data_IF_459297818320
#
_entry.id   IF_459297818320
#
_cell.length_a   1.000
_cell.length_b   1.000
_cell.length_c   1.000
_cell.angle_alpha   90.00
_cell.angle_beta   90.00
_cell.angle_gamma   90.00
#
_symmetry.space_group_name_H-M   'P 1'
#
loop_
_entity.id
_entity.type
_entity.pdbx_description
1 polymer ?
#
# COMPACT_ATOMS: atom_id res chain seq x y z
N UNK A 1 15.50 8.80 12.00
CA UNK A 1 14.55 8.90 12.99
C UNK A 1 13.81 7.80 13.70
N UNK A 2 12.67 7.21 12.98
CA UNK A 2 12.21 5.89 12.90
C UNK A 2 12.63 4.57 13.63
N UNK A 3 14.42 4.51 12.55
CA UNK A 3 15.08 3.60 13.52
C UNK A 3 15.89 3.80 14.46
N UNK A 4 16.13 4.96 14.94
CA UNK A 4 16.45 5.06 16.33
C UNK A 4 15.72 4.79 17.57
N UNK A 5 14.12 5.24 16.93
CA UNK A 5 13.05 4.93 17.94
C UNK A 5 12.98 3.72 18.03
N UNK A 6 13.08 2.49 17.18
CA UNK A 6 12.80 1.02 17.52
C UNK A 6 13.98 0.29 17.65
N UNK A 7 14.81 0.86 17.93
CA UNK A 7 16.48 0.46 18.34
C UNK A 7 16.72 -0.42 19.41
N UNK A 8 15.46 -0.97 19.83
CA UNK A 8 14.81 -1.98 21.23
C UNK A 8 15.06 -3.35 20.29
N UNK A 9 14.37 -3.24 19.20
CA UNK A 9 14.29 -4.17 18.40
C UNK A 9 15.13 -4.57 17.25
N UNK A 10 15.47 -6.15 16.92
CA UNK A 10 16.33 -6.24 15.90
C UNK A 10 15.28 -6.71 14.88
N UNK A 11 14.18 -6.56 15.16
CA UNK A 11 13.25 -6.36 13.53
C UNK A 11 13.19 -5.23 12.78
N UNK A 12 13.52 -4.25 13.01
CA UNK A 12 13.11 -2.76 12.57
C UNK A 12 14.74 -2.39 11.86
N UNK A 13 15.35 -2.25 10.84
CA UNK A 13 16.47 -2.01 9.96
C UNK A 13 16.20 -0.83 9.26
N UNK A 14 16.55 0.52 9.67
CA UNK A 14 16.76 1.64 8.66
C UNK A 14 17.92 1.17 7.80
N UNK A 15 17.91 1.37 6.48
CA UNK A 15 18.55 1.22 5.23
C UNK A 15 18.85 2.21 4.26
N UNK A 16 19.47 2.90 4.65
CA UNK A 16 19.85 4.41 3.66
C UNK A 16 20.20 3.96 1.93
N UNK A 17 19.14 4.36 0.94
CA UNK A 17 18.71 4.22 -0.12
C UNK A 17 20.22 5.38 -0.55
N UNK A 18 20.83 4.81 -1.90
CA UNK A 18 21.56 5.03 -3.04
C UNK A 18 21.19 6.97 -3.92
N UNK A 19 22.04 7.82 -3.75
CA UNK A 19 21.35 8.97 -4.05
C UNK A 19 20.39 8.70 -5.55
N UNK A 20 21.14 7.73 -6.38
CA UNK A 20 20.70 7.33 -7.32
C UNK A 20 19.15 6.72 -7.65
N UNK A 21 19.11 6.39 -6.42
CA UNK A 21 17.51 5.84 -5.88
C UNK A 21 16.87 6.90 -4.53
N UNK A 22 17.10 8.04 -4.33
CA UNK A 22 16.54 9.08 -3.70
C UNK A 22 16.40 10.15 -4.30
N UNK A 23 16.25 9.94 -5.59
CA UNK A 23 15.59 11.30 -5.84
C UNK A 23 14.27 11.12 -6.65
N UNK A 24 13.65 12.10 -6.68
CA UNK A 24 11.89 12.80 -7.01
C UNK A 24 11.72 12.08 -8.36
N UNK A 25 12.42 10.91 -9.75
CA UNK A 25 12.27 10.73 -10.40
C UNK A 25 12.60 8.94 -10.30
N UNK A 26 13.70 8.66 -9.32
CA UNK A 26 12.96 7.13 -8.74
C UNK A 26 11.84 6.36 -8.67
N UNK A 27 12.00 4.82 -9.65
CA UNK A 27 10.99 4.48 -9.21
C UNK A 27 10.61 3.26 -7.91
N UNK A 28 9.60 2.98 -7.16
CA UNK A 28 9.33 2.25 -6.16
C UNK A 28 10.14 1.01 -6.89
N UNK A 29 10.43 0.48 -7.55
CA UNK A 29 10.60 -0.69 -8.07
C UNK A 29 12.47 -0.80 -8.25
N UNK A 30 12.63 0.08 -8.51
CA UNK A 30 14.53 0.77 -8.17
C UNK A 30 14.90 0.68 -7.07
N UNK A 31 14.02 1.21 -5.60
CA UNK A 31 14.16 0.99 -4.26
C UNK A 31 14.25 -0.44 -3.52
N UNK A 32 12.95 -1.09 -4.65
CA UNK A 32 12.40 -2.20 -3.37
C UNK A 32 13.96 -3.66 -4.20
N UNK A 33 14.38 -3.30 -5.63
CA UNK A 33 15.67 -4.02 -6.12
C UNK A 33 16.70 -3.25 -5.16
N UNK A 34 16.75 -2.16 -5.06
CA UNK A 34 18.13 -1.76 -4.22
C UNK A 34 18.05 -2.62 -2.92
N UNK A 35 16.68 -2.43 -1.89
CA UNK A 35 16.42 -3.13 -0.97
C UNK A 35 16.72 -4.93 -0.52
N UNK A 36 16.22 -5.40 -1.65
CA UNK A 36 16.37 -6.46 -2.19
C UNK A 36 18.01 -7.18 -2.24
N UNK A 37 18.84 -6.68 -2.93
CA UNK A 37 20.23 -6.62 -3.02
C UNK A 37 20.55 -6.58 -1.92
N UNK A 38 20.61 -5.79 -0.83
CA UNK A 38 20.91 -5.09 0.19
C UNK A 38 21.21 -6.10 1.24
N UNK A 39 19.97 -6.92 1.47
CA UNK A 39 19.70 -8.10 1.84
C UNK A 39 20.12 -9.36 1.23
N UNK A 40 20.41 -9.37 0.13
CA UNK A 40 21.59 -10.32 -0.94
C UNK A 40 19.97 -11.11 -1.06
N UNK A 41 19.09 -10.94 -1.09
CA UNK A 41 17.38 -11.24 -1.57
C UNK A 41 16.90 -12.33 -0.40
N UNK A 42 17.24 -12.19 0.69
CA UNK A 42 17.06 -13.44 1.45
C UNK A 42 15.85 -12.88 2.38
N UNK A 43 14.76 -12.98 1.19
CA UNK A 43 13.13 -13.36 1.85
C UNK A 43 12.53 -13.99 1.00
N UNK A 44 11.57 -14.96 1.49
CA UNK A 44 10.72 -15.57 0.35
C UNK A 44 9.51 -14.78 0.02
N UNK A 45 8.92 -13.63 0.27
CA UNK A 45 8.04 -12.51 0.12
C UNK A 45 8.77 -11.11 0.30
N UNK A 46 8.41 -10.48 -0.49
CA UNK A 46 8.29 -9.44 -0.09
C UNK A 46 6.97 -8.67 -0.11
N UNK A 47 7.03 -8.23 1.12
CA UNK A 47 5.67 -6.91 1.27
C UNK A 47 6.08 -5.59 1.36
N UNK A 48 5.27 -4.80 0.36
CA UNK A 48 5.62 -3.31 0.44
C UNK A 48 4.45 -3.04 1.15
N UNK A 49 4.86 -1.38 1.92
CA UNK A 49 4.21 -1.07 3.28
C UNK A 49 3.84 0.03 2.40
N UNK A 50 2.81 1.53 1.76
CA UNK A 50 3.27 2.78 1.28
C UNK A 50 2.82 3.65 3.31
N UNK A 51 3.43 4.61 3.41
CA UNK A 51 3.74 4.96 4.48
C UNK A 51 2.28 6.37 3.81
N UNK A 52 2.36 6.53 3.09
CA UNK A 52 0.94 7.75 2.66
C UNK A 52 -0.48 6.33 2.87
N UNK A 53 -0.44 5.75 3.41
CA UNK A 53 -2.01 4.62 3.26
C UNK A 53 -2.26 4.25 4.67
N UNK A 54 -1.42 5.04 5.84
CA UNK A 54 -1.86 5.11 7.54
C UNK A 54 -3.19 3.66 8.03
N UNK A 55 -4.30 4.04 7.01
CA UNK A 55 -5.50 3.04 7.56
C UNK A 55 -5.12 1.36 7.47
N UNK A 56 -4.11 1.57 6.96
CA UNK A 56 -3.97 -0.03 6.77
C UNK A 56 -4.09 -0.47 8.18
N UNK A 57 -4.11 -1.88 8.06
CA UNK A 57 -4.14 -2.60 8.94
C UNK A 57 -3.58 -3.93 9.08
N UNK A 58 -3.43 -4.62 10.44
CA UNK A 58 -2.43 -5.91 10.29
C UNK A 58 -3.33 -7.12 9.31
N UNK A 59 -4.91 -6.66 9.82
CA UNK A 59 -5.61 -8.21 8.88
C UNK A 59 -5.29 -7.73 7.28
N UNK A 60 -5.20 -6.41 7.23
CA UNK A 60 -5.42 -6.11 5.45
C UNK A 60 -3.55 -6.95 5.13
N UNK A 61 -2.71 -6.94 5.82
CA UNK A 61 -1.15 -6.96 5.35
C UNK A 61 -1.59 -8.73 5.72
N UNK A 62 -1.75 -9.29 6.36
CA UNK A 62 -2.30 -11.13 6.41
C UNK A 62 -2.81 -11.37 5.21
N UNK A 63 -4.09 -10.46 4.82
CA UNK A 63 -5.24 -11.18 3.53
C UNK A 63 -4.10 -11.32 2.28
N UNK A 64 -3.09 -10.08 2.11
CA UNK A 64 -2.27 -10.17 1.25
C UNK A 64 -1.35 -11.23 0.75
N UNK A 65 -1.09 -11.53 2.74
CA UNK A 65 0.52 -12.81 2.21
C UNK A 65 -0.86 -13.42 2.53
N UNK A 66 -1.94 -14.23 2.76
CA UNK A 66 -2.45 -15.48 2.05
C UNK A 66 -2.99 -15.34 1.21
N UNK A 67 -3.31 -14.92 0.59
CA UNK A 67 -3.43 -14.41 -1.00
C UNK A 67 -1.98 -15.65 -1.44
N UNK A 68 -1.16 -15.22 -1.23
CA UNK A 68 0.15 -15.70 -1.61
C UNK A 68 0.39 -17.54 -0.80
N UNK A 69 0.76 -17.69 0.51
CA UNK A 69 0.87 -19.00 0.94
C UNK A 69 -0.46 -19.75 0.76
N UNK A 70 -1.50 -19.03 0.30
CA UNK A 70 -2.52 -20.33 0.80
C UNK A 70 -3.41 -20.77 -1.00
N UNK A 71 -3.73 -19.10 -1.79
CA UNK A 71 -4.65 -19.20 -2.68
C UNK A 71 -3.47 -19.54 -3.56
N UNK A 72 -2.23 -20.02 -3.37
CA UNK A 72 -1.14 -19.87 -4.81
C UNK A 72 -0.90 -18.77 -5.75
N UNK A 73 -1.09 -17.38 -5.19
CA UNK A 73 -1.04 -16.26 -5.96
C UNK A 73 0.70 -16.08 -6.14
N UNK A 74 1.18 -15.41 -6.52
CA UNK A 74 2.49 -14.91 -7.35
C UNK A 74 2.56 -13.78 -6.64
N UNK A 75 1.71 -12.79 -6.75
CA UNK A 75 1.69 -11.45 -6.22
C UNK A 75 0.34 -11.39 -5.90
N UNK A 76 0.25 -10.01 -4.98
CA UNK A 76 -1.21 -9.85 -3.94
C UNK A 76 -0.89 -8.14 -4.29
N UNK A 77 -2.04 -7.32 -3.96
CA UNK A 77 -2.25 -6.04 -4.00
C UNK A 77 -3.93 -5.58 -3.34
N UNK A 78 -3.80 -4.65 -2.82
CA UNK A 78 -4.85 -4.05 -1.86
C UNK A 78 -5.52 -3.21 -3.06
N UNK A 79 -7.12 -3.37 -3.18
CA UNK A 79 -7.66 -2.93 -4.05
C UNK A 79 -9.02 -2.16 -3.05
N UNK A 80 -9.85 -1.06 -2.89
CA UNK A 80 -11.37 -0.77 -2.55
C UNK A 80 -11.91 -0.79 -3.63
N UNK A 81 -13.28 -1.16 -3.81
CA UNK A 81 -14.85 -1.30 -4.30
C UNK A 81 -15.16 0.26 -4.06
N UNK A 82 -15.56 0.84 -5.57
CA UNK A 82 -15.78 2.50 -5.72
C UNK A 82 -16.98 1.57 -6.35
N UNK A 83 -18.35 2.59 -6.35
CA UNK A 83 -19.26 2.82 -7.10
C UNK A 83 -19.34 3.76 -7.89
N UNK A 84 -18.25 4.57 -8.29
CA UNK A 84 -18.02 5.87 -9.05
C UNK A 84 -18.30 5.50 -10.62
N UNK A 85 -19.14 6.30 -11.39
CA UNK A 85 -19.21 6.10 -13.09
C UNK A 85 -17.98 6.89 -13.36
N UNK A 86 -17.54 6.53 -14.25
CA UNK A 86 -15.97 6.77 -14.79
C UNK A 86 -16.25 7.51 -15.94
N UNK A 87 -15.54 8.32 -16.77
CA UNK A 87 -15.63 8.63 -18.04
C UNK A 87 -14.27 8.73 -19.09
N UNK A 88 -14.05 8.56 -19.84
CA UNK A 88 -12.72 9.01 -20.91
C UNK A 88 -12.81 10.31 -21.04
N UNK A 89 -11.64 10.79 -21.14
CA UNK A 89 -11.15 12.21 -21.60
C UNK A 89 -12.34 12.88 -22.66
N UNK A 90 -11.94 12.34 -23.66
CA UNK A 90 -13.39 12.18 -24.96
C UNK A 90 -14.61 12.62 -24.53
N UNK A 91 -15.22 12.18 -23.58
CA UNK A 91 -16.54 12.08 -23.28
C UNK A 91 -17.26 11.12 -23.37
N UNK A 92 -16.91 9.97 -23.51
CA UNK A 92 -17.27 8.60 -23.56
C UNK A 92 -17.44 8.10 -22.14
N UNK A 93 -18.44 7.51 -21.82
CA UNK A 93 -18.69 6.34 -20.37
C UNK A 93 -17.93 5.23 -20.66
N UNK A 94 -16.94 5.14 -19.27
CA UNK A 94 -16.34 3.81 -19.20
C UNK A 94 -16.69 2.60 -18.67
N UNK A 95 -17.65 2.59 -17.66
CA UNK A 95 -18.20 1.38 -16.99
C UNK A 95 -19.46 1.75 -17.07
N UNK A 96 -20.49 1.91 -17.43
CA UNK A 96 -21.79 2.30 -17.36
C UNK A 96 -22.71 2.31 -18.33
N UNK A 97 -23.60 2.46 -18.83
CA UNK A 97 -24.35 2.68 -20.26
C UNK A 97 -25.14 4.04 -19.77
N UNK A 98 -24.95 4.87 -20.45
CA UNK A 98 -25.65 6.24 -20.21
C UNK A 98 -27.19 6.14 -20.21
N UNK A 99 -27.59 5.20 -21.33
CA UNK A 99 -29.11 5.25 -21.55
C UNK A 99 -29.28 4.44 -20.40
N UNK A 100 -28.84 3.65 -19.99
CA UNK A 100 -29.30 2.67 -18.96
C UNK A 100 -29.00 2.68 -17.79
N UNK A 101 -28.52 3.67 -17.38
CA UNK A 101 -27.63 4.08 -15.80
C UNK A 101 -28.04 3.17 -14.80
N UNK A 102 -27.16 2.06 -14.02
CA UNK A 102 -27.96 1.57 -13.04
C UNK A 102 -28.15 2.69 -11.60
N UNK A 103 -28.83 1.73 -10.68
CA UNK A 103 -28.93 2.79 -9.37
C UNK A 103 -27.24 1.95 -8.61
N UNK A 104 -27.01 2.82 -7.62
CA UNK A 104 -25.74 2.23 -6.55
C UNK A 104 -26.09 1.10 -6.36
N UNK A 105 -26.99 0.46 -6.15
CA UNK A 105 -27.02 -1.31 -5.25
C UNK A 105 -27.04 -1.92 -6.50
N UNK A 106 -27.70 -1.50 -7.52
CA UNK A 106 -27.60 -2.55 -8.35
C UNK A 106 -26.21 -2.75 -9.92
N UNK A 107 -24.94 -1.88 -8.93
CA UNK A 107 -23.93 -1.18 -9.95
C UNK A 107 -22.73 -1.94 -8.97
N UNK A 108 -22.54 -2.68 -9.83
CA UNK A 108 -21.27 -3.86 -9.51
C UNK A 108 -20.00 -3.09 -8.95
N UNK A 109 -19.49 -1.99 -9.31
CA UNK A 109 -18.58 -1.46 -8.95
C UNK A 109 -17.37 -1.36 -9.95
N UNK A 110 -16.09 -0.54 -9.26
CA UNK A 110 -14.55 -1.17 -10.16
C UNK A 110 -13.82 -1.20 -8.83
N UNK A 111 -13.13 -2.23 -8.68
CA UNK A 111 -11.98 -2.26 -7.83
C UNK A 111 -10.84 -1.27 -8.25
N UNK A 112 -10.30 -0.60 -7.68
CA UNK A 112 -9.42 0.40 -7.93
C UNK A 112 -8.22 0.27 -6.94
N UNK A 113 -7.15 0.12 -7.54
CA UNK A 113 -6.08 0.27 -6.17
C UNK A 113 -5.24 1.25 -5.39
N UNK A 114 -5.48 0.84 -3.77
CA UNK A 114 -5.11 2.19 -3.09
C UNK A 114 -3.77 2.04 -2.96
N UNK A 115 -2.70 1.77 -3.40
CA UNK A 115 -1.47 2.03 -3.01
C UNK A 115 -0.93 1.50 -1.16
N UNK A 116 -2.03 0.37 -0.79
CA UNK A 116 -1.36 0.33 0.64
C UNK A 116 -0.67 -0.89 0.73
N UNK A 117 -1.17 -1.77 0.04
CA UNK A 117 -0.58 -2.73 0.40
C UNK A 117 0.13 -3.90 -0.77
N UNK A 118 1.18 -3.73 -1.24
CA UNK A 118 1.63 -5.07 -2.28
C UNK A 118 2.42 -6.10 -1.34
N UNK A 119 2.40 -7.37 -1.95
CA UNK A 119 3.09 -8.63 -1.42
C UNK A 119 3.57 -9.49 -2.68
N UNK A 120 4.79 -10.16 -2.83
CA UNK A 120 5.11 -10.55 -4.08
C UNK A 120 5.89 -11.63 -3.60
N UNK A 121 5.91 -13.00 -4.31
CA UNK A 121 7.25 -13.71 -4.09
C UNK A 121 8.36 -13.61 -4.83
N UNK A 122 9.58 -13.93 -3.92
CA UNK A 122 10.96 -13.91 -4.18
C UNK A 122 11.30 -14.02 -5.84
N UNK A 123 10.64 -15.14 -6.11
CA UNK A 123 10.85 -15.96 -7.66
C UNK A 123 10.34 -14.80 -8.70
N UNK A 124 8.68 -14.15 -8.39
CA UNK A 124 7.63 -13.51 -9.43
C UNK A 124 8.89 -12.12 -9.13
N UNK A 125 9.09 -11.43 -8.43
CA UNK A 125 9.64 -10.24 -8.28
C UNK A 125 11.40 -10.42 -9.13
N UNK A 126 11.99 -11.45 -8.87
CA UNK A 126 13.44 -11.43 -9.43
C UNK A 126 13.29 -11.88 -11.12
N UNK A 127 11.94 -12.23 -11.20
CA UNK A 127 11.64 -12.53 -12.78
C UNK A 127 11.11 -11.23 -13.17
N UNK A 128 10.57 -10.35 -12.36
CA UNK A 128 9.60 -9.11 -13.23
C UNK A 128 10.21 -8.21 -13.10
N UNK A 129 11.11 -7.89 -12.13
CA UNK A 129 11.68 -6.87 -11.35
C UNK A 129 10.55 -5.67 -11.43
N UNK A 130 9.52 -6.35 -11.06
CA UNK A 130 8.34 -5.53 -10.85
C UNK A 130 7.07 -5.78 -9.16
N UNK A 131 6.48 -5.03 -8.06
CA UNK A 131 6.20 -5.63 -6.96
C UNK A 131 4.79 -6.37 -7.45
N UNK A 132 4.52 -5.78 -8.59
CA UNK A 132 2.96 -6.64 -8.92
C UNK A 132 3.39 -7.57 -10.48
N UNK A 133 2.97 -8.94 -10.55
CA UNK A 133 3.85 -9.71 -11.77
C UNK A 133 2.86 -11.24 -11.49
N UNK A 134 2.24 -11.90 -12.98
CA UNK A 134 1.76 -13.45 -13.25
C UNK A 134 0.46 -13.28 -12.59
N UNK A 135 0.85 -14.35 -11.74
CA UNK A 135 -1.22 -14.13 -10.77
C UNK A 135 -1.30 -13.77 -9.72
N UNK A 136 -2.38 -12.54 -9.85
CA UNK A 136 -2.68 -11.44 -9.22
C UNK A 136 -3.52 -12.05 -7.95
N UNK A 137 -3.41 -11.63 -6.71
CA UNK A 137 -4.50 -11.51 -5.49
C UNK A 137 -4.96 -10.57 -5.18
N UNK A 138 -5.99 -10.71 -5.10
CA UNK A 138 -6.82 -9.12 -4.89
C UNK A 138 -7.39 -9.21 -3.07
N UNK A 139 -6.74 -8.26 -2.36
CA UNK A 139 -7.69 -7.35 -0.94
C UNK A 139 -8.54 -6.40 -1.63
N UNK A 140 -9.54 -6.80 -1.15
CA UNK A 140 -10.85 -5.73 -0.79
C UNK A 140 -10.35 -4.62 0.39
N UNK A 141 -10.16 -3.53 0.48
CA UNK A 141 -10.26 -2.77 1.65
C UNK A 141 -11.29 -1.88 1.79
N UNK A 142 -11.72 -1.39 2.84
CA UNK A 142 -12.44 -0.23 3.05
C UNK A 142 -12.69 0.90 2.12
N UNK A 143 -13.84 1.87 2.07
CA UNK A 143 -13.89 2.58 1.04
C UNK A 143 -12.79 3.74 1.36
N UNK A 144 -12.58 3.88 2.85
CA UNK A 144 -12.12 5.07 3.40
C UNK A 144 -10.56 4.78 3.21
N UNK A 145 -9.60 3.71 2.80
CA UNK A 145 -8.69 3.19 2.54
C UNK A 145 -8.18 3.80 1.06
N UNK A 146 -9.22 4.46 0.28
CA UNK A 146 -8.70 4.84 -1.13
C UNK A 146 -7.74 6.45 -0.73
N UNK A 147 -7.89 7.15 0.41
CA UNK A 147 -7.13 8.00 0.35
C UNK A 147 -6.33 7.58 0.71
N UNK A 148 -5.33 8.47 0.06
CA UNK A 148 -3.92 8.88 0.54
C UNK A 148 -3.25 10.04 1.28
N UNK A 149 -2.26 10.29 1.84
CA UNK A 149 -1.98 11.45 2.24
C UNK A 149 -0.75 11.76 1.08
N UNK A 150 -1.34 12.72 0.16
CA UNK A 150 -0.72 13.39 -0.86
C UNK A 150 -0.79 15.32 -0.21
N UNK A 151 -1.36 15.50 0.34
CA UNK A 151 -1.50 16.76 1.05
C UNK A 151 -2.10 17.47 2.56
N UNK A 152 -1.87 18.45 2.78
CA UNK A 152 -2.15 18.87 4.49
C UNK A 152 -3.84 18.50 4.91
N UNK A 153 -4.49 18.19 3.81
CA UNK A 153 -6.05 18.58 3.65
C UNK A 153 -6.21 16.78 4.12
N UNK A 154 -6.06 15.89 3.32
CA UNK A 154 -5.54 14.67 3.47
C UNK A 154 -4.96 14.35 4.65
N UNK A 155 -4.07 14.72 5.25
CA UNK A 155 -3.68 14.53 6.20
C UNK A 155 -4.35 15.19 7.50
N UNK A 156 -5.41 15.44 7.62
CA UNK A 156 -6.36 16.08 8.45
C UNK A 156 -7.16 15.06 8.52
N UNK A 157 -7.93 14.76 7.38
CA UNK A 157 -9.04 13.55 7.34
C UNK A 157 -8.52 12.32 7.68
N UNK A 158 -7.47 12.23 7.09
CA UNK A 158 -6.94 10.75 7.62
C UNK A 158 -6.70 10.61 9.38
N UNK A 159 -6.15 11.77 9.74
CA UNK A 159 -5.75 11.88 11.78
C UNK A 159 -7.42 11.69 11.86
N UNK A 160 -8.42 12.36 11.43
CA UNK A 160 -10.03 12.36 11.86
C UNK A 160 -10.12 10.68 12.12
N UNK A 161 -9.98 9.66 10.75
CA UNK A 161 -10.13 8.70 10.89
C UNK A 161 -9.72 7.56 12.07
N UNK A 162 -8.28 8.03 11.65
CA UNK A 162 -7.69 7.18 13.07
C UNK A 162 -7.97 7.21 14.26
N UNK A 163 -8.22 8.42 14.61
CA UNK A 163 -8.68 8.98 16.13
C UNK A 163 -10.07 8.59 16.33
N UNK A 164 -11.23 8.07 15.17
CA UNK A 164 -12.40 7.60 15.62
C UNK A 164 -12.08 6.22 15.55
N UNK A 165 -11.12 5.56 14.88
CA UNK A 165 -11.03 3.94 15.05
C UNK A 165 -10.23 3.66 16.42
N UNK A 166 -9.39 4.57 16.67
CA UNK A 166 -8.85 4.69 18.24
C UNK A 166 -9.70 4.51 19.52
N UNK A 167 -11.15 5.47 19.25
CA UNK A 167 -11.96 5.26 20.19
C UNK A 167 -12.79 3.87 20.42
N UNK A 168 -12.98 3.54 18.66
CA UNK A 168 -13.84 1.67 18.73
C UNK A 168 -12.79 0.75 19.83
N UNK A 169 -11.55 1.37 19.43
CA UNK A 169 -11.05 0.05 20.24
C UNK A 169 -10.26 0.50 21.79
N UNK A 170 -11.75 0.64 22.38
CA UNK A 170 -11.72 -0.21 23.73
C UNK A 170 -10.89 -1.26 23.98
N UNK A 171 -10.19 -1.86 23.64
CA UNK A 171 -9.49 -3.14 24.47
C UNK A 171 -7.95 -3.00 24.05
N UNK A 172 -7.37 -2.69 24.48
CA UNK A 172 -5.65 -2.80 24.30
C UNK A 172 -5.20 -4.62 23.53
N UNK A 173 -5.73 -4.07 22.55
CA UNK A 173 -4.70 -5.37 21.83
C UNK A 173 -2.97 -4.53 21.65
N UNK A 174 -2.27 -5.07 22.23
CA UNK A 174 -0.71 -4.88 21.57
C UNK A 174 -0.02 -4.76 20.38
N UNK A 175 0.13 -3.67 19.75
CA UNK A 175 0.58 -3.46 18.02
C UNK A 175 1.84 -3.80 18.23
N UNK A 176 1.93 -5.50 17.94
CA UNK A 176 3.70 -5.78 17.75
C UNK A 176 4.63 -4.92 16.37
N UNK A 177 4.01 -4.42 15.57
CA UNK A 177 4.69 -4.21 14.80
C UNK A 177 4.36 -2.84 14.01
N UNK A 178 5.31 -1.73 13.97
CA UNK A 178 4.55 -0.63 13.04
C UNK A 178 6.02 -0.48 12.10
N UNK A 179 5.47 -0.78 10.73
CA UNK A 179 6.92 -0.01 9.44
C UNK A 179 6.10 0.95 8.90
N UNK A 180 7.18 1.86 8.71
CA UNK A 180 6.50 2.92 8.05
C UNK A 180 7.77 3.22 7.38
N UNK A 181 7.49 3.73 5.85
CA UNK A 181 8.63 4.99 5.19
C UNK A 181 8.56 6.26 5.38
N UNK A 182 9.30 6.61 5.87
CA UNK A 182 9.95 8.37 6.71
C UNK A 182 10.11 9.39 5.82
N UNK A 183 10.44 8.40 3.79
CA UNK A 183 11.14 9.84 3.46
C UNK A 183 9.78 10.02 2.43
N UNK A 184 10.17 11.86 2.24
CA UNK A 184 9.29 12.49 1.66
C UNK A 184 7.52 12.93 2.32
N UNK A 185 7.57 11.81 3.52
CA UNK A 185 5.98 11.81 4.33
C UNK A 185 6.20 12.72 5.58
N UNK A 186 7.67 11.92 6.25
CA UNK A 186 7.64 12.67 7.67
C UNK A 186 8.88 13.88 7.37
N UNK A 187 9.09 14.31 6.39
CA UNK A 187 10.61 15.36 5.91
C UNK A 187 10.08 15.89 5.04
N UNK A 188 11.13 17.22 4.77
CA UNK A 188 10.77 18.20 3.73
C UNK A 188 11.07 17.89 2.31
N UNK A 189 12.11 16.22 2.29
CA UNK A 189 12.69 15.93 1.55
C UNK A 189 13.99 16.32 1.41
N UNK A 190 14.41 17.39 2.28
CA UNK A 190 15.81 17.70 3.07
C UNK A 190 16.80 17.14 3.14
N UNK A 191 17.85 17.06 3.57
CA UNK A 191 19.12 16.10 4.02
C UNK A 191 19.98 17.50 4.59
N UNK A 192 19.46 17.73 5.87
CA UNK A 192 20.23 18.45 6.79
C UNK A 192 21.90 17.70 7.02
#
# INVERSE_FOLDING_TARGET
>A
YVAKEYSWTTKVKGLRRNDENANDTASTESALLEFAEKINFDFAVLCLLQATSPLTTSEDINNALFQISNEGKTSALSVVKTHRFTWNADGTPQNYDVFNRPRRQDFTGLLIENGAVYATTKDAFLKSKNRVSETIGLVEMPEETLMEIDSLSDWTIIESLLAERQKSFKKQERINYLVLDVDGVFTDGCVY
#
